data_IF_185238002914
#
_entry.id   IF_185238002914
#
_cell.length_a   1.000
_cell.length_b   1.000
_cell.length_c   1.000
_cell.angle_alpha   90.00
_cell.angle_beta   90.00
_cell.angle_gamma   90.00
#
_symmetry.space_group_name_H-M   'P 1'
#
loop_
_entity.id
_entity.type
_entity.pdbx_description
1 polymer ?
#
# COMPACT_ATOMS: atom_id res chain seq x y z
N UNK A 1 -2.56 -15.26 10.35
CA UNK A 1 -1.61 -13.44 10.09
C UNK A 1 -1.53 -13.24 8.52
N UNK A 2 -2.48 -12.18 8.34
CA UNK A 2 -2.88 -11.61 7.18
C UNK A 2 -1.22 -10.67 6.65
N UNK A 3 -0.18 -11.10 6.02
CA UNK A 3 0.32 -10.06 5.32
C UNK A 3 0.12 -9.39 4.51
N UNK A 4 -0.70 -8.15 4.41
CA UNK A 4 -1.18 -6.72 3.68
C UNK A 4 0.16 -6.66 2.69
N UNK A 5 0.05 -7.31 1.81
CA UNK A 5 1.26 -6.35 0.63
C UNK A 5 1.07 -4.79 0.48
N UNK A 6 1.71 -3.77 0.85
CA UNK A 6 0.91 -2.84 0.59
C UNK A 6 2.56 -1.83 0.34
N UNK A 7 3.03 -2.99 -0.17
CA UNK A 7 4.89 -2.21 -0.26
C UNK A 7 4.87 -2.47 -1.82
N UNK A 8 5.39 -1.64 -2.66
CA UNK A 8 5.79 -0.95 -3.97
C UNK A 8 6.86 -1.87 -4.34
N UNK A 9 6.85 -3.24 -4.64
CA UNK A 9 8.41 -3.84 -4.13
C UNK A 9 8.40 -4.49 -5.66
N UNK A 10 7.18 -4.47 -6.87
CA UNK A 10 7.70 -4.42 -8.28
C UNK A 10 8.44 -3.68 -8.88
N UNK A 11 9.24 -3.83 -9.81
CA UNK A 11 10.08 -2.84 -10.65
C UNK A 11 9.03 -2.27 -11.85
N UNK A 12 8.33 -2.88 -12.25
CA UNK A 12 7.38 -2.11 -13.32
C UNK A 12 6.11 -1.32 -12.58
N UNK A 13 5.74 -1.65 -11.18
CA UNK A 13 5.15 -1.01 -10.44
C UNK A 13 5.91 0.64 -10.21
N UNK A 14 6.86 -0.06 -9.56
CA UNK A 14 7.55 1.32 -9.42
C UNK A 14 7.42 2.00 -10.74
N UNK A 15 7.90 2.14 -11.54
CA UNK A 15 8.35 2.77 -12.92
C UNK A 15 6.99 3.33 -13.02
N UNK A 16 6.32 2.77 -13.36
CA UNK A 16 4.48 3.25 -13.25
C UNK A 16 4.57 4.37 -12.57
N UNK A 17 4.71 4.15 -11.33
CA UNK A 17 4.77 5.13 -9.88
C UNK A 17 5.07 6.30 -10.36
N UNK A 18 6.70 6.09 -10.55
CA UNK A 18 7.48 7.15 -10.69
C UNK A 18 6.97 7.96 -11.93
N UNK A 19 6.39 7.46 -13.25
CA UNK A 19 6.01 8.14 -13.89
C UNK A 19 4.75 8.96 -13.99
N UNK A 20 3.89 7.78 -13.28
CA UNK A 20 2.74 9.14 -12.86
C UNK A 20 2.75 10.56 -11.57
N UNK A 21 3.97 9.72 -10.83
CA UNK A 21 3.84 10.77 -9.95
C UNK A 21 4.67 11.94 -10.32
N UNK A 22 5.43 12.31 -11.67
CA UNK A 22 6.03 13.23 -12.21
C UNK A 22 7.34 13.25 -11.52
N UNK A 23 8.27 14.85 -11.91
CA UNK A 23 9.35 15.29 -12.05
C UNK A 23 10.09 15.21 -10.22
N UNK A 24 8.69 15.63 -9.64
CA UNK A 24 9.17 16.44 -8.39
C UNK A 24 9.32 14.84 -7.16
N UNK A 25 9.23 13.60 -7.19
CA UNK A 25 9.59 12.61 -6.87
C UNK A 25 10.08 11.62 -6.90
N UNK A 26 11.20 11.68 -7.91
CA UNK A 26 12.40 11.03 -8.45
C UNK A 26 12.97 10.14 -7.11
N UNK A 27 13.56 11.43 -6.79
CA UNK A 27 14.28 11.03 -5.28
C UNK A 27 13.67 10.20 -4.18
N UNK A 28 12.53 10.35 -3.10
CA UNK A 28 11.63 9.90 -2.33
C UNK A 28 11.25 8.16 -3.46
N UNK A 29 10.86 8.48 -4.60
CA UNK A 29 10.74 7.55 -5.27
C UNK A 29 11.39 6.25 -5.41
N UNK A 30 12.54 6.69 -4.78
CA UNK A 30 13.58 5.19 -4.69
C UNK A 30 13.77 4.88 -3.17
N UNK A 31 12.76 5.59 -2.26
CA UNK A 31 12.76 4.52 -0.99
C UNK A 31 11.39 4.06 -0.95
N UNK A 32 10.75 3.93 -1.92
CA UNK A 32 9.23 3.29 -2.05
C UNK A 32 9.39 1.88 -1.48
N UNK A 33 10.48 1.13 -2.08
CA UNK A 33 10.90 -0.19 -1.97
C UNK A 33 11.24 -0.59 -0.47
N UNK A 34 11.99 0.65 0.30
CA UNK A 34 12.49 0.38 1.72
C UNK A 34 11.76 0.40 2.23
N UNK A 35 10.03 1.92 1.93
CA UNK A 35 9.37 1.78 3.45
C UNK A 35 8.26 0.73 4.07
N UNK A 36 8.49 1.11 4.96
CA UNK A 36 7.57 0.33 6.01
C UNK A 36 6.92 0.12 6.51
N UNK A 37 6.15 -0.68 7.08
CA UNK A 37 3.97 -0.66 6.98
C UNK A 37 3.75 0.94 7.45
N UNK A 38 2.68 1.34 7.04
CA UNK A 38 2.19 2.60 7.52
C UNK A 38 2.94 4.25 7.57
N UNK A 39 3.87 3.83 6.27
CA UNK A 39 4.34 5.13 6.29
C UNK A 39 3.87 5.09 4.56
N UNK A 40 3.58 6.34 3.92
CA UNK A 40 3.12 6.57 2.38
C UNK A 40 4.16 7.92 1.99
N UNK A 41 4.55 7.82 0.67
CA UNK A 41 5.09 8.94 -0.06
C UNK A 41 3.51 10.23 -0.56
N UNK A 42 3.40 11.30 -0.36
CA UNK A 42 2.32 12.06 -0.55
C UNK A 42 2.69 12.92 -1.50
N UNK A 43 2.06 13.34 -2.45
CA UNK A 43 2.60 14.46 -3.61
C UNK A 43 1.18 14.62 -4.40
N UNK A 44 1.55 15.43 -5.08
CA UNK A 44 0.26 16.50 -5.86
C UNK A 44 -0.42 17.54 -5.39
N UNK A 45 -1.27 17.44 -5.70
CA UNK A 45 -2.09 19.50 -5.65
C UNK A 45 -2.27 19.50 -4.15
N UNK A 46 -2.85 18.18 -3.61
CA UNK A 46 -2.83 18.42 -1.94
C UNK A 46 -1.85 18.27 -1.10
N UNK A 47 -0.79 18.70 -1.99
CA UNK A 47 0.40 18.91 -1.05
C UNK A 47 1.32 19.32 -1.93
N UNK A 48 2.11 20.78 -1.17
CA UNK A 48 3.01 21.55 -1.59
C UNK A 48 3.89 21.08 -2.02
N UNK A 49 4.58 20.02 -1.29
CA UNK A 49 6.21 19.45 -1.04
C UNK A 49 5.89 17.76 -1.10
N UNK A 50 6.48 17.11 -2.13
CA UNK A 50 6.25 15.75 -1.88
C UNK A 50 7.16 14.98 -0.70
N UNK A 51 6.38 14.41 0.51
CA UNK A 51 7.12 13.95 1.95
C UNK A 51 6.67 12.56 1.72
N UNK A 52 7.65 11.89 2.99
CA UNK A 52 7.03 10.86 3.29
C UNK A 52 6.22 10.80 4.93
N UNK A 53 5.38 10.44 4.71
CA UNK A 53 4.58 10.89 5.91
C UNK A 53 4.16 9.27 6.86
N UNK A 54 3.63 9.23 8.22
CA UNK A 54 2.78 7.90 8.79
C UNK A 54 1.61 8.14 8.67
N UNK A 55 0.95 6.65 8.08
CA UNK A 55 -0.66 6.78 8.05
C UNK A 55 -1.02 6.71 9.65
N UNK A 56 -2.04 7.26 10.29
CA UNK A 56 -2.58 6.89 11.68
C UNK A 56 -3.45 5.49 11.81
N UNK A 57 -3.33 4.93 12.88
CA UNK A 57 -4.43 4.02 13.15
C UNK A 57 -5.80 4.16 13.02
N UNK A 58 -6.18 3.45 11.93
CA UNK A 58 -7.55 3.79 11.92
C UNK A 58 -8.65 3.58 13.26
N UNK A 59 -9.58 3.87 13.64
CA UNK A 59 -10.77 4.21 14.70
C UNK A 59 -11.42 4.22 14.08
N UNK A 60 -12.89 4.15 13.83
CA UNK A 60 -12.86 2.42 14.56
C UNK A 60 -12.39 1.83 13.11
N UNK A 61 -11.43 0.40 13.37
CA UNK A 61 -11.33 -0.74 12.59
C UNK A 61 -12.12 -0.85 11.24
N UNK A 62 -11.44 -0.88 9.88
CA UNK A 62 -12.31 -1.36 9.15
C UNK A 62 -13.04 -3.00 8.94
N UNK A 63 -14.09 -3.24 8.51
CA UNK A 63 -14.54 -4.65 8.95
C UNK A 63 -13.30 -5.53 8.01
N UNK A 64 -12.48 -5.96 8.23
CA UNK A 64 -11.38 -6.89 7.50
C UNK A 64 -11.18 -8.09 7.58
N UNK A 65 -12.69 -9.17 7.70
CA UNK A 65 -12.33 -10.64 8.28
C UNK A 65 -11.73 -10.60 6.98
N UNK A 66 -10.76 -11.77 6.96
CA UNK A 66 -10.72 -12.89 5.98
C UNK A 66 -11.65 -13.80 5.60
N UNK A 67 -11.93 -14.61 4.64
CA UNK A 67 -12.97 -15.32 4.33
C UNK A 67 -12.95 -16.60 4.76
N UNK A 68 -13.57 -17.26 5.68
CA UNK A 68 -13.34 -18.68 6.13
C UNK A 68 -13.90 -19.71 5.04
N UNK A 69 -12.25 -19.82 4.11
CA UNK A 69 -12.74 -20.66 3.35
C UNK A 69 -12.67 -22.36 3.72
N UNK A 70 -11.97 -22.67 4.80
CA UNK A 70 -12.21 -24.10 5.06
C UNK A 70 -13.33 -24.70 4.89
N UNK A 71 -14.15 -23.88 6.20
CA UNK A 71 -15.56 -24.34 6.58
C UNK A 71 -16.36 -24.01 5.15
N UNK A 72 -15.95 -23.40 4.34
CA UNK A 72 -17.04 -23.12 2.76
C UNK A 72 -16.94 -24.12 2.00
N UNK A 73 -15.57 -25.51 2.08
CA UNK A 73 -15.35 -26.22 1.15
C UNK A 73 -16.07 -27.42 1.92
N UNK A 74 -16.07 -27.67 2.85
CA UNK A 74 -16.58 -28.99 3.66
C UNK A 74 -18.08 -28.70 3.25
N UNK A 75 -18.64 -27.62 3.67
CA UNK A 75 -20.36 -27.81 2.93
C UNK A 75 -20.76 -27.96 1.34
N UNK A 76 -19.33 -27.73 0.64
CA UNK A 76 -19.89 -28.09 -1.04
C UNK A 76 -19.83 -29.71 -1.03
N UNK A 77 -19.02 -30.38 -0.17
CA UNK A 77 -18.95 -31.67 -0.40
C UNK A 77 -20.52 -32.73 -0.29
N UNK A 78 -21.09 -32.53 -1.98
CA UNK A 78 -22.39 -33.70 -2.42
C UNK A 78 -21.90 -34.57 -2.89
#
# INVERSE_FOLDING_TARGET
>A
MSTSKNKLTDFRDLEIAKNVAGVNVKELGQLLPVLEKQYALVTGEAFVIPEIVRINDANPLPLSNDPQVVESWDKNKH
#
